data_IF_893992051601
#
_entry.id   IF_893992051601
#
_cell.length_a   1.000
_cell.length_b   1.000
_cell.length_c   1.000
_cell.angle_alpha   90.00
_cell.angle_beta   90.00
_cell.angle_gamma   90.00
#
_symmetry.space_group_name_H-M   'P 1'
#
loop_
_entity.id
_entity.type
_entity.pdbx_description
1 polymer ?
#
# COMPACT_ATOMS: atom_id res chain seq x y z
N UNK A 1 -11.70 -5.84 0.27
CA UNK A 1 -10.66 -5.96 -0.68
C UNK A 1 -9.50 -4.46 -0.72
N UNK A 2 -8.39 -5.09 -1.35
CA UNK A 2 -7.48 -4.12 -0.97
C UNK A 2 -6.84 -3.96 -2.89
N UNK A 3 -6.27 -2.89 -3.17
CA UNK A 3 -6.25 -2.73 -4.96
C UNK A 3 -5.32 -1.71 -4.91
N UNK A 4 -4.48 -1.79 -5.76
CA UNK A 4 -3.32 -0.37 -6.46
C UNK A 4 -2.65 -1.03 -7.67
N UNK A 5 -2.46 0.29 -8.24
CA UNK A 5 -2.02 0.26 -9.33
C UNK A 5 -0.48 0.09 -9.38
N UNK A 6 -0.13 -1.24 -10.29
CA UNK A 6 1.39 -1.46 -10.00
C UNK A 6 1.89 -1.17 -11.35
N UNK A 7 3.77 -0.90 -11.06
CA UNK A 7 4.29 -0.84 -12.45
C UNK A 7 5.24 -2.08 -12.11
N UNK A 8 5.91 -2.69 -12.61
CA UNK A 8 6.87 -3.95 -12.18
C UNK A 8 7.76 -3.88 -13.29
N UNK A 9 8.97 -3.88 -12.44
CA UNK A 9 10.55 -3.80 -13.42
C UNK A 9 11.44 -5.36 -12.83
N UNK A 10 12.13 -5.14 -14.41
CA UNK A 10 12.89 -6.66 -13.94
C UNK A 10 14.60 -5.89 -14.28
N UNK A 11 15.56 -6.57 -13.81
CA UNK A 11 16.85 -6.10 -14.11
C UNK A 11 16.64 -6.65 -15.37
N UNK A 12 17.86 -5.54 -15.95
CA UNK A 12 18.18 -5.84 -17.22
C UNK A 12 19.66 -7.00 -17.03
N UNK A 13 20.64 -6.80 -16.26
CA UNK A 13 21.47 -7.92 -16.29
C UNK A 13 20.98 -8.79 -15.04
N UNK A 14 20.27 -8.93 -14.30
CA UNK A 14 19.97 -9.96 -13.42
C UNK A 14 18.30 -9.75 -13.34
N UNK A 15 17.74 -11.05 -14.02
CA UNK A 15 16.25 -11.18 -13.75
C UNK A 15 15.48 -11.17 -12.46
N UNK A 16 16.26 -11.88 -11.38
CA UNK A 16 15.81 -11.90 -9.56
C UNK A 16 16.08 -10.74 -9.16
N UNK A 17 16.84 -9.81 -9.71
CA UNK A 17 16.68 -7.97 -9.30
C UNK A 17 15.19 -7.78 -10.08
N UNK A 18 14.23 -7.47 -8.65
CA UNK A 18 12.62 -6.67 -9.19
C UNK A 18 12.58 -5.93 -8.15
N UNK A 19 11.42 -4.86 -9.11
CA UNK A 19 11.09 -3.63 -8.59
C UNK A 19 10.24 -3.51 -9.05
N UNK A 20 9.07 -3.21 -7.74
CA UNK A 20 7.92 -3.09 -7.85
C UNK A 20 7.38 -1.58 -7.07
N UNK A 21 6.28 -0.92 -8.19
CA UNK A 21 5.78 0.57 -7.47
C UNK A 21 4.57 0.53 -7.56
N UNK A 22 3.62 0.29 -6.25
CA UNK A 22 2.43 0.28 -5.83
C UNK A 22 2.04 1.93 -5.76
N UNK A 23 0.96 2.57 -6.78
CA UNK A 23 0.62 3.66 -6.23
C UNK A 23 -1.01 3.36 -6.15
N UNK A 24 -2.25 4.55 -5.49
CA UNK A 24 -3.04 4.41 -5.49
C UNK A 24 -4.04 3.45 -4.81
N UNK A 25 -3.53 3.37 -3.33
CA UNK A 25 -3.76 2.12 -2.54
C UNK A 25 -5.15 2.34 -2.93
N UNK A 26 -6.51 1.52 -3.06
CA UNK A 26 -7.90 2.08 -1.87
C UNK A 26 -8.16 0.09 -1.66
N UNK A 27 -9.35 0.48 -1.05
CA UNK A 27 -9.73 -0.51 -0.22
C UNK A 27 -11.34 -0.25 -0.14
N UNK A 28 -12.15 -1.43 0.01
CA UNK A 28 -13.55 -1.62 0.72
C UNK A 28 -13.68 -2.94 1.05
N UNK A 29 -14.25 -2.48 2.04
CA UNK A 29 -14.96 -4.03 2.92
C UNK A 29 -16.63 -4.56 2.54
N UNK A 30 -16.85 -3.76 1.67
CA UNK A 30 -18.24 -4.56 0.92
C UNK A 30 -18.03 -4.54 0.10
N UNK A 31 -19.03 -5.36 -0.92
CA UNK A 31 -18.86 -6.17 -2.71
C UNK A 31 -17.28 -6.87 -3.07
N UNK A 32 -17.34 -7.85 -2.18
CA UNK A 32 -15.90 -8.76 -1.95
C UNK A 32 -15.46 -9.65 -2.99
N UNK A 33 -16.45 -9.98 -3.83
CA UNK A 33 -16.91 -9.95 -5.39
C UNK A 33 -15.54 -9.60 -6.38
N UNK A 34 -14.20 -9.75 -6.27
CA UNK A 34 -13.69 -9.51 -7.59
C UNK A 34 -14.41 -9.00 -8.94
N UNK A 35 -15.13 -9.34 -9.20
CA UNK A 35 -16.09 -9.03 -10.31
C UNK A 35 -16.52 -7.82 -10.20
N UNK A 36 -17.11 -7.50 -9.40
CA UNK A 36 -17.47 -5.78 -9.11
C UNK A 36 -16.42 -4.74 -9.38
N UNK A 37 -15.17 -5.11 -9.75
CA UNK A 37 -14.37 -3.95 -10.13
C UNK A 37 -13.33 -3.67 -8.98
N UNK A 38 -12.23 -3.23 -9.35
CA UNK A 38 -11.27 -2.35 -8.59
C UNK A 38 -11.45 -0.78 -7.88
N UNK A 39 -12.66 -0.54 -7.81
CA UNK A 39 -13.20 0.51 -7.06
C UNK A 39 -12.93 0.37 -5.60
N UNK A 40 -13.27 1.52 -4.78
CA UNK A 40 -12.94 1.77 -3.41
C UNK A 40 -12.53 3.11 -2.60
N UNK A 41 -12.55 3.15 -1.32
CA UNK A 41 -11.96 4.00 -0.88
C UNK A 41 -10.21 4.01 -1.29
N UNK A 42 -9.76 5.50 -1.48
CA UNK A 42 -8.08 5.61 -1.01
C UNK A 42 -7.98 5.75 0.15
N UNK A 43 -6.97 4.93 0.43
CA UNK A 43 -6.14 5.01 1.25
C UNK A 43 -5.23 6.66 1.80
N UNK A 44 -5.96 7.28 2.75
CA UNK A 44 -5.52 8.45 3.04
C UNK A 44 -4.00 8.53 3.76
N UNK A 45 -3.36 7.74 4.52
CA UNK A 45 -2.41 7.53 5.39
C UNK A 45 -1.07 6.68 4.15
N UNK A 46 -1.77 6.38 3.04
CA UNK A 46 -0.81 5.96 2.00
C UNK A 46 0.37 6.91 1.56
N UNK A 47 1.97 6.70 1.31
CA UNK A 47 2.90 7.25 0.88
C UNK A 47 2.63 7.69 -0.34
N UNK A 48 3.39 8.50 -1.25
CA UNK A 48 3.19 8.80 -2.76
C UNK A 48 3.65 7.31 -3.23
N UNK A 49 4.27 6.96 -2.91
CA UNK A 49 4.18 5.38 -3.86
C UNK A 49 5.04 4.72 -2.70
N UNK A 50 4.66 2.96 -2.79
CA UNK A 50 5.23 2.05 -2.11
C UNK A 50 6.13 1.41 -3.23
N UNK A 51 7.87 1.80 -3.01
CA UNK A 51 8.67 0.71 -3.62
C UNK A 51 8.90 -0.07 -2.73
N UNK A 52 9.14 -1.66 -3.12
CA UNK A 52 9.34 -2.79 -2.64
C UNK A 52 10.70 -3.73 -4.09
N UNK A 53 11.35 -3.80 -3.46
CA UNK A 53 12.59 -4.10 -4.22
C UNK A 53 13.03 -5.71 -3.36
N UNK A 54 13.72 -6.72 -4.61
CA UNK A 54 13.35 -7.95 -4.07
C UNK A 54 14.96 -8.06 -5.11
N UNK A 55 15.76 -9.29 -4.69
CA UNK A 55 16.79 -10.13 -5.29
C UNK A 55 16.84 -11.50 -4.36
N UNK A 56 17.35 -12.35 -5.27
CA UNK A 56 17.71 -13.45 -5.06
C UNK A 56 19.04 -13.54 -4.13
N UNK A 57 19.78 -12.53 -4.37
CA UNK A 57 21.09 -12.63 -4.24
C UNK A 57 21.39 -10.85 -3.39
N UNK A 58 22.41 -10.69 -3.39
CA UNK A 58 22.76 -9.19 -2.90
C UNK A 58 22.31 -7.81 -3.68
N UNK A 59 21.94 -6.91 -3.43
CA UNK A 59 22.06 -5.70 -4.23
C UNK A 59 22.93 -5.47 -5.04
N UNK A 60 23.26 -5.28 -6.74
CA UNK A 60 24.15 -4.78 -7.13
C UNK A 60 24.45 -2.82 -6.61
N UNK A 61 26.12 -2.87 -6.97
CA UNK A 61 26.53 -1.64 -6.71
C UNK A 61 25.94 -0.71 -6.74
N UNK A 62 25.77 -0.55 -8.35
CA UNK A 62 25.06 0.43 -8.73
C UNK A 62 23.72 0.72 -8.21
N UNK A 63 22.72 -0.24 -8.33
CA UNK A 63 21.62 0.12 -7.14
C UNK A 63 21.52 0.56 -5.94
N UNK A 64 22.33 0.21 -5.33
CA UNK A 64 22.71 0.46 -3.86
C UNK A 64 22.99 2.16 -4.10
N UNK A 65 23.97 2.31 -4.90
CA UNK A 65 24.26 4.00 -5.27
C UNK A 65 23.40 4.68 -5.87
N UNK A 66 22.57 4.34 -6.33
CA UNK A 66 21.50 5.30 -7.02
C UNK A 66 20.05 5.43 -6.06
N UNK A 67 20.51 4.10 -5.01
CA UNK A 67 19.26 4.44 -3.98
C UNK A 67 19.55 5.89 -2.70
N UNK A 68 20.92 5.31 -2.21
CA UNK A 68 21.13 6.50 -1.39
C UNK A 68 21.61 7.91 -2.48
N UNK A 69 22.01 8.23 -3.78
CA UNK A 69 21.86 9.29 -4.39
C UNK A 69 20.62 10.09 -4.06
N UNK A 70 19.24 9.38 -3.97
CA UNK A 70 17.91 9.72 -3.92
C UNK A 70 17.72 9.65 -3.04
N UNK A 71 18.37 9.33 -1.76
CA UNK A 71 18.07 9.35 -0.77
C UNK A 71 17.05 8.36 0.03
N UNK A 72 16.80 7.28 -1.08
CA UNK A 72 15.71 6.50 -0.31
C UNK A 72 16.25 4.91 0.52
N UNK A 73 15.74 5.48 1.13
CA UNK A 73 16.15 4.47 2.72
C UNK A 73 14.93 3.43 2.91
N UNK A 74 15.52 2.40 3.20
CA UNK A 74 14.60 0.87 3.60
C UNK A 74 13.60 1.40 4.36
N UNK A 75 12.24 1.74 4.22
CA UNK A 75 11.46 1.58 5.15
C UNK A 75 10.12 0.41 5.17
N UNK A 76 9.31 0.37 6.68
CA UNK A 76 8.08 -0.53 6.65
C UNK A 76 6.71 -0.06 6.52
N UNK A 77 6.08 -0.37 5.21
CA UNK A 77 4.54 -0.31 5.05
C UNK A 77 3.88 -1.43 5.18
N UNK A 78 2.78 -1.63 6.00
CA UNK A 78 1.81 -2.93 5.45
C UNK A 78 0.51 -2.24 4.91
N UNK A 79 0.04 -2.24 3.54
CA UNK A 79 -1.28 -2.28 3.09
C UNK A 79 -2.34 -2.35 3.99
N UNK A 80 -2.33 -3.79 4.67
CA UNK A 80 -3.03 -4.12 5.19
C UNK A 80 -3.61 -3.61 6.54
N UNK A 81 -2.16 -3.44 7.62
CA UNK A 81 -2.26 -3.01 8.60
C UNK A 81 -2.71 -1.43 8.20
N UNK A 82 -2.41 -0.41 7.84
CA UNK A 82 -2.90 0.76 7.14
C UNK A 82 -4.22 1.05 6.77
N UNK A 83 -4.77 0.18 5.52
CA UNK A 83 -6.23 -0.08 5.61
C UNK A 83 -6.95 -0.39 6.76
N UNK A 84 -6.54 -1.20 7.33
CA UNK A 84 -7.35 -1.37 9.16
C UNK A 84 -7.81 -0.35 10.47
N UNK A 85 -6.26 -0.18 10.02
CA UNK A 85 -6.22 1.39 11.43
C UNK A 85 -7.00 2.51 10.97
N UNK A 86 -7.33 3.03 9.23
CA UNK A 86 -7.90 3.81 8.65
C UNK A 86 -9.51 3.19 8.92
N UNK A 87 -9.53 2.21 8.84
CA UNK A 87 -11.43 1.68 8.60
C UNK A 87 -11.75 1.48 10.25
N UNK A 88 -10.97 1.32 10.85
CA UNK A 88 -11.55 1.21 12.37
C UNK A 88 -11.36 2.68 13.16
N UNK A 89 -10.97 3.96 12.32
CA UNK A 89 -10.61 4.96 12.73
C UNK A 89 -12.09 5.62 11.98
N UNK A 90 -12.54 5.45 10.58
CA UNK A 90 -13.55 5.85 10.19
C UNK A 90 -14.74 5.42 10.76
N UNK A 91 -15.11 3.95 11.71
CA UNK A 91 -15.76 3.44 12.09
C UNK A 91 -16.12 4.04 13.90
N UNK A 92 -14.93 4.34 14.17
CA UNK A 92 -15.00 5.16 15.65
C UNK A 92 -15.74 7.00 15.48
N UNK A 93 -15.29 7.03 14.55
CA UNK A 93 -15.99 8.33 14.14
C UNK A 93 -16.99 8.82 13.41
N UNK A 94 -18.00 7.41 13.28
CA UNK A 94 -19.36 7.26 12.83
C UNK A 94 -20.11 7.30 14.19
N UNK A 95 -19.63 7.14 15.45
CA UNK A 95 -20.11 6.88 16.43
C UNK A 95 -20.61 7.92 17.42
N UNK A 96 -21.66 8.65 16.89
CA UNK A 96 -22.54 9.71 17.83
C UNK A 96 -23.16 8.93 18.83
N UNK A 97 -23.14 9.97 20.28
CA UNK A 97 -23.72 8.99 21.08
C UNK A 97 -24.82 8.98 21.02
N UNK A 98 -25.73 7.51 21.07
CA UNK A 98 -27.04 7.56 20.97
C UNK A 98 -27.53 8.32 22.03
N UNK A 99 -28.32 9.30 21.32
CA UNK A 99 -29.35 9.78 22.67
C UNK A 99 -29.87 9.45 23.41
N UNK A 100 -30.05 9.25 24.47
CA UNK A 100 -31.29 8.32 25.89
C UNK A 100 -32.28 10.10 25.29
N UNK A 101 -33.50 8.85 24.59
CA UNK A 101 -34.43 9.18 24.46
C UNK A 101 -35.28 8.29 24.48
N UNK A 102 -35.63 7.27 25.64
CA UNK A 102 -36.65 6.47 26.57
C UNK A 102 -35.61 6.40 27.97
N UNK A 103 -36.45 6.36 28.74
CA UNK A 103 -37.74 6.55 29.43
C UNK A 103 -37.59 7.59 30.30
#
# INVERSE_FOLDING_TARGET
AIFYDRTAFHGNDDEELRLTLDRNIRYRTDELDMRCGTSGILLKSQPHCIMEVKSATAFPMWFTRLLEELGLFPGSFSKYGAVYRESISAAHNNIQPRSEKYV
#
